data_IF_655789733305
#
_entry.id   IF_655789733305
#
_cell.length_a   1.000
_cell.length_b   1.000
_cell.length_c   1.000
_cell.angle_alpha   90.00
_cell.angle_beta   90.00
_cell.angle_gamma   90.00
#
_symmetry.space_group_name_H-M   'P 1'
#
loop_
_entity.id
_entity.type
_entity.pdbx_description
1 polymer ?
#
# COMPACT_ATOMS: atom_id res chain seq x y z
N UNK A 1 -9.76 -2.25 -10.40
CA UNK A 1 -9.62 -3.16 -9.28
C UNK A 1 -8.21 -3.07 -9.84
N UNK A 2 -6.95 -3.33 -8.50
CA UNK A 2 -6.19 -3.06 -8.36
C UNK A 2 -5.36 -4.42 -8.87
N UNK A 3 -4.37 -3.94 -10.01
CA UNK A 3 -3.23 -4.93 -10.54
C UNK A 3 -1.95 -5.06 -9.79
N UNK A 4 -1.10 -6.06 -9.36
CA UNK A 4 -0.17 -6.12 -8.70
C UNK A 4 1.49 -7.23 -9.09
N UNK A 5 2.14 -7.17 -9.53
CA UNK A 5 3.53 -7.85 -9.98
C UNK A 5 4.71 -7.77 -9.42
N UNK A 6 5.48 -8.97 -9.92
CA UNK A 6 6.91 -8.42 -9.38
C UNK A 6 7.76 -7.62 -10.35
N UNK A 7 8.30 -6.80 -9.93
CA UNK A 7 8.92 -5.72 -10.61
C UNK A 7 10.54 -6.35 -11.09
N UNK A 8 10.83 -5.76 -12.57
CA UNK A 8 11.80 -6.13 -13.17
C UNK A 8 13.09 -5.11 -12.72
N UNK A 9 14.48 -5.67 -12.97
CA UNK A 9 15.86 -4.75 -12.52
C UNK A 9 15.86 -3.71 -13.63
N UNK A 10 15.56 -3.53 -14.24
CA UNK A 10 15.55 -2.17 -15.63
C UNK A 10 15.82 -1.08 -15.00
N UNK A 11 16.43 -0.05 -15.35
CA UNK A 11 16.64 1.03 -15.02
C UNK A 11 16.13 2.11 -16.03
N UNK A 12 14.87 1.66 -15.96
CA UNK A 12 13.87 2.84 -16.53
C UNK A 12 13.43 3.89 -15.93
N UNK A 13 12.26 4.48 -16.65
CA UNK A 13 11.34 5.59 -16.00
C UNK A 13 10.82 4.91 -14.83
N UNK A 14 10.78 5.01 -13.16
CA UNK A 14 10.13 4.82 -12.27
C UNK A 14 8.19 4.56 -12.66
N UNK A 15 8.09 5.13 -13.68
CA UNK A 15 6.50 5.84 -14.04
C UNK A 15 6.16 4.53 -14.50
N UNK A 16 7.23 4.06 -15.71
CA UNK A 16 6.78 2.62 -16.23
C UNK A 16 6.65 1.72 -15.60
N UNK A 17 5.86 0.73 -16.20
CA UNK A 17 5.31 -0.63 -15.44
C UNK A 17 6.29 -1.82 -14.67
N UNK A 18 6.94 -1.40 -14.95
CA UNK A 18 8.81 -2.75 -15.07
C UNK A 18 7.81 -4.08 -14.89
N UNK A 19 7.23 -4.58 -15.56
CA UNK A 19 6.52 -5.91 -15.08
C UNK A 19 7.09 -7.10 -15.54
N UNK A 20 7.12 -7.90 -14.69
CA UNK A 20 8.21 -9.20 -14.56
C UNK A 20 7.59 -10.25 -14.36
N UNK A 21 6.33 -10.04 -13.66
CA UNK A 21 5.49 -10.94 -12.97
C UNK A 21 4.30 -10.96 -12.09
N UNK A 22 2.90 -10.85 -13.23
CA UNK A 22 2.05 -10.74 -12.37
C UNK A 22 1.43 -11.80 -11.27
N UNK A 23 0.83 -10.97 -10.63
CA UNK A 23 0.41 -11.78 -8.84
C UNK A 23 -0.95 -11.72 -8.66
N UNK A 24 -2.00 -12.11 -7.95
CA UNK A 24 -2.96 -12.09 -7.14
C UNK A 24 -3.15 -11.53 -6.00
N UNK A 25 -3.72 -10.79 -5.56
CA UNK A 25 -4.19 -9.48 -4.59
C UNK A 25 -3.95 -10.80 -2.98
N UNK A 26 -4.24 -12.06 -3.06
CA UNK A 26 -3.96 -12.86 -2.09
C UNK A 26 -2.65 -13.49 -2.00
N UNK A 27 -1.42 -13.34 -3.12
CA UNK A 27 -0.28 -13.73 -2.86
C UNK A 27 0.31 -12.22 -2.46
N UNK A 28 -0.04 -10.89 -2.96
CA UNK A 28 0.13 -9.96 -2.48
C UNK A 28 0.18 -9.80 -0.76
N UNK A 29 -1.43 -9.91 -0.28
CA UNK A 29 -1.64 -10.36 1.06
C UNK A 29 -0.74 -11.15 1.99
N UNK A 30 -0.59 -12.37 1.57
CA UNK A 30 0.20 -13.32 2.42
C UNK A 30 1.48 -12.82 2.51
N UNK A 31 2.10 -12.38 1.07
CA UNK A 31 3.98 -11.94 0.94
C UNK A 31 4.34 -10.42 1.79
N UNK A 32 3.27 -9.92 2.23
CA UNK A 32 3.37 -8.62 2.32
C UNK A 32 2.53 -7.99 3.48
N UNK A 33 1.32 -8.60 3.95
CA UNK A 33 0.36 -8.41 4.68
C UNK A 33 -0.27 -6.94 4.16
N UNK A 34 0.17 -6.45 3.06
CA UNK A 34 -1.08 -5.44 2.23
C UNK A 34 -2.18 -6.23 1.87
N UNK A 35 -3.73 -5.18 2.67
CA UNK A 35 -4.65 -5.66 2.04
C UNK A 35 -5.41 -5.00 1.42
N UNK A 36 -6.06 -5.30 0.46
CA UNK A 36 -6.89 -4.52 -0.79
C UNK A 36 -8.63 -4.92 -0.82
N UNK A 37 -8.90 -3.50 -0.89
CA UNK A 37 -10.42 -3.70 -1.33
C UNK A 37 -10.87 -2.53 -2.10
N UNK A 38 -12.10 -3.08 -3.43
CA UNK A 38 -12.66 -2.32 -4.09
C UNK A 38 -14.05 -2.06 -3.71
N UNK A 39 -14.39 -0.63 -3.68
CA UNK A 39 -15.54 0.35 -3.74
C UNK A 39 -16.16 0.69 -4.88
N UNK A 40 -17.18 0.72 -5.47
CA UNK A 40 -17.77 1.07 -6.91
C UNK A 40 -17.22 3.21 -6.30
N UNK A 41 -16.70 3.31 -7.51
CA UNK A 41 -16.58 5.30 -6.89
C UNK A 41 -17.61 6.08 -6.71
N UNK A 42 -19.00 5.52 -7.23
CA UNK A 42 -20.33 5.99 -6.30
C UNK A 42 -20.24 6.08 -4.93
N UNK A 43 -19.73 4.92 -4.51
CA UNK A 43 -19.91 4.26 -3.17
C UNK A 43 -19.27 4.93 -2.57
N UNK A 44 -17.82 5.91 -2.66
CA UNK A 44 -17.20 6.39 -1.66
C UNK A 44 -17.38 7.50 -1.27
N UNK A 45 -18.29 8.38 -2.12
CA UNK A 45 -18.59 9.74 -1.76
C UNK A 45 -19.03 9.96 -0.52
N UNK A 46 -18.57 11.04 -0.08
CA UNK A 46 -19.20 11.53 1.75
C UNK A 46 -21.09 11.15 1.66
N UNK A 47 -21.43 11.73 0.58
CA UNK A 47 -23.09 11.10 0.64
C UNK A 47 -23.97 9.84 0.62
N UNK A 48 -23.10 9.22 -0.06
CA UNK A 48 -23.16 7.61 -0.35
C UNK A 48 -22.03 6.59 0.04
N UNK A 49 -21.48 6.37 1.25
CA UNK A 49 -20.55 5.79 1.70
C UNK A 49 -21.22 4.17 1.80
N UNK A 50 -19.74 3.29 1.07
CA UNK A 50 -20.59 1.91 1.40
C UNK A 50 -20.59 1.61 2.90
N UNK A 51 -21.62 0.49 3.22
CA UNK A 51 -21.72 -0.23 4.49
C UNK A 51 -20.64 -0.91 4.67
N UNK A 52 -20.02 -1.31 3.92
CA UNK A 52 -18.75 -2.15 4.17
C UNK A 52 -17.40 -1.30 4.94
N UNK A 53 -17.52 0.06 3.84
CA UNK A 53 -16.22 0.95 3.95
C UNK A 53 -16.56 1.68 5.48
N UNK A 54 -18.14 1.81 5.24
CA UNK A 54 -18.38 2.34 6.95
C UNK A 54 -17.83 1.44 8.18
N UNK A 55 -18.25 -0.21 7.75
CA UNK A 55 -17.93 -1.20 8.87
C UNK A 55 -16.44 -1.07 9.23
N UNK A 56 -15.62 -1.24 7.79
CA UNK A 56 -13.93 -1.21 7.44
C UNK A 56 -13.47 -0.39 8.34
N UNK A 57 -14.11 0.95 8.67
CA UNK A 57 -13.51 2.17 9.28
C UNK A 57 -13.76 2.23 10.61
N UNK A 58 -15.24 1.48 10.99
CA UNK A 58 -15.71 1.48 12.49
C UNK A 58 -14.42 0.24 13.31
N UNK A 59 -14.16 -0.67 12.58
CA UNK A 59 -13.96 -2.13 13.18
C UNK A 59 -12.09 -1.64 13.39
N UNK A 60 -11.49 -0.89 12.30
CA UNK A 60 -10.30 -0.55 12.51
C UNK A 60 -9.94 0.57 13.06
N UNK A 61 -11.05 1.43 13.64
CA UNK A 61 -10.75 2.83 14.16
C UNK A 61 -10.60 4.21 13.75
N UNK A 62 -10.91 4.06 12.65
CA UNK A 62 -10.26 5.18 11.71
C UNK A 62 -11.33 6.37 11.54
N UNK A 63 -10.51 7.09 12.49
CA UNK A 63 -11.21 8.24 13.33
C UNK A 63 -10.62 9.49 12.62
N UNK A 64 -9.67 9.80 11.95
CA UNK A 64 -9.41 10.88 10.97
C UNK A 64 -9.15 10.75 9.92
N UNK A 65 -9.78 11.97 8.68
CA UNK A 65 -9.81 11.77 7.44
C UNK A 65 -9.60 13.16 6.47
N UNK A 66 -8.68 12.72 5.85
CA UNK A 66 -8.60 13.78 4.48
C UNK A 66 -8.06 13.39 3.29
N UNK A 67 -8.44 14.34 2.40
CA UNK A 67 -7.73 14.18 1.09
C UNK A 67 -6.76 14.61 0.38
N UNK A 68 -5.92 14.21 -0.30
CA UNK A 68 -4.40 14.42 -0.92
C UNK A 68 -5.02 14.48 -2.55
N UNK A 69 -4.38 15.47 -3.41
CA UNK A 69 -3.99 15.52 -5.00
C UNK A 69 -2.72 15.69 -4.97
N UNK A 70 -2.44 14.29 -5.71
CA UNK A 70 -1.14 14.53 -6.49
C UNK A 70 -0.80 15.25 -7.75
N UNK A 71 -0.50 15.89 -8.21
CA UNK A 71 -0.47 16.55 -9.62
C UNK A 71 0.71 17.83 -9.74
N UNK A 72 0.80 18.00 -11.23
CA UNK A 72 2.04 18.82 -11.05
C UNK A 72 1.41 20.26 -10.62
N UNK A 73 0.60 20.73 -10.11
CA UNK A 73 0.05 22.20 -9.79
C UNK A 73 0.28 21.90 -8.19
N UNK A 74 0.80 20.73 -7.62
CA UNK A 74 0.54 20.54 -5.98
C UNK A 74 1.88 21.46 -5.80
N UNK A 75 1.65 22.43 -4.84
CA UNK A 75 2.85 22.60 -3.89
C UNK A 75 4.08 21.97 -3.93
N UNK A 76 5.56 22.36 -4.32
CA UNK A 76 6.40 21.64 -4.03
C UNK A 76 6.29 20.16 -4.43
N UNK A 77 5.51 20.19 -5.56
CA UNK A 77 5.22 18.52 -6.64
C UNK A 77 6.99 18.06 -6.56
N UNK A 78 8.07 18.46 -6.99
CA UNK A 78 9.30 17.45 -7.43
C UNK A 78 9.72 17.29 -6.23
N UNK A 79 9.55 18.12 -4.83
CA UNK A 79 10.17 17.49 -3.69
C UNK A 79 9.24 16.70 -2.95
N UNK A 80 7.88 16.72 -2.86
CA UNK A 80 7.31 15.77 -2.26
C UNK A 80 7.37 14.61 -3.01
N UNK A 81 7.19 14.71 -4.30
CA UNK A 81 7.43 13.18 -5.20
C UNK A 81 8.65 12.44 -5.11
N UNK A 82 9.72 13.35 -4.63
CA UNK A 82 10.61 12.69 -4.09
C UNK A 82 11.09 12.14 -2.87
N UNK A 83 9.85 12.32 -2.06
CA UNK A 83 10.04 12.12 -0.57
C UNK A 83 9.11 10.59 -0.82
N UNK A 84 7.59 11.07 -1.51
CA UNK A 84 6.97 9.68 -1.59
C UNK A 84 7.73 8.47 -2.46
N UNK A 85 8.72 8.90 -3.30
CA UNK A 85 9.46 7.73 -3.71
C UNK A 85 10.70 7.44 -3.26
N UNK A 86 11.22 7.91 -2.17
CA UNK A 86 12.29 7.31 -1.60
C UNK A 86 11.74 6.20 -0.36
N UNK A 87 12.38 5.06 -0.51
CA UNK A 87 12.15 3.90 0.19
C UNK A 87 11.70 4.50 1.66
N UNK A 88 10.59 4.25 2.65
CA UNK A 88 10.44 4.60 4.00
C UNK A 88 9.29 3.43 4.24
N UNK A 89 9.69 3.57 5.67
CA UNK A 89 8.39 3.30 6.34
C UNK A 89 7.79 4.38 7.52
N UNK A 90 6.15 3.58 7.90
CA UNK A 90 5.81 4.43 8.68
C UNK A 90 5.02 3.53 10.47
N UNK A 91 5.34 4.48 11.56
CA UNK A 91 4.54 3.41 13.12
C UNK A 91 3.59 3.27 12.56
N UNK A 92 2.38 3.74 11.99
CA UNK A 92 1.03 3.24 11.75
C UNK A 92 0.91 2.82 10.31
N UNK A 93 -0.49 2.37 10.15
CA UNK A 93 -0.71 1.98 8.82
C UNK A 93 -0.72 3.23 7.99
N UNK A 94 -0.50 2.84 6.27
CA UNK A 94 -0.85 3.83 5.53
C UNK A 94 -2.05 3.03 4.55
N UNK A 95 -3.18 4.03 5.08
CA UNK A 95 -4.12 3.89 4.12
C UNK A 95 -5.07 4.96 3.33
N UNK A 96 -5.17 4.24 1.77
CA UNK A 96 -5.14 5.26 0.99
C UNK A 96 -6.54 4.53 0.27
N UNK A 97 -7.15 5.28 0.14
CA UNK A 97 -8.91 5.31 -0.78
C UNK A 97 -8.74 5.84 -2.16
N UNK A 98 -8.26 5.47 -3.17
CA UNK A 98 -8.36 6.41 -4.23
C UNK A 98 -9.53 7.15 -4.97
N UNK A 99 -9.82 7.94 -4.91
CA UNK A 99 -10.92 8.87 -5.55
C UNK A 99 -10.90 8.87 -7.16
N UNK A 100 -9.76 9.45 -7.48
CA UNK A 100 -9.37 10.02 -8.64
C UNK A 100 -8.26 9.84 -9.21
N UNK A 101 -8.14 8.94 -10.41
CA UNK A 101 -6.43 9.33 -11.04
C UNK A 101 -5.68 7.31 -10.90
N UNK A 102 -4.57 7.24 -11.14
CA UNK A 102 -3.78 6.31 -10.81
C UNK A 102 -2.33 6.17 -10.37
N UNK A 103 -1.65 5.65 -9.66
CA UNK A 103 -0.74 5.75 -9.33
C UNK A 103 0.29 3.83 -8.77
N UNK A 104 1.09 4.00 -8.22
CA UNK A 104 1.72 2.98 -7.58
C UNK A 104 2.66 3.04 -6.45
N UNK A 105 1.83 2.11 -5.68
CA UNK A 105 2.88 1.59 -4.50
C UNK A 105 3.33 0.33 -4.74
N UNK A 106 5.22 0.78 -4.80
CA UNK A 106 5.96 -0.31 -4.49
C UNK A 106 5.97 -0.95 -2.94
N UNK A 107 6.10 -2.07 -2.57
CA UNK A 107 6.40 -2.98 -1.47
C UNK A 107 7.56 -3.81 -1.65
N UNK A 108 8.34 -3.80 -0.53
CA UNK A 108 9.39 -5.18 -0.26
C UNK A 108 8.59 -6.59 0.06
N UNK A 109 8.44 -7.24 -0.47
CA UNK A 109 8.01 -8.74 -0.10
C UNK A 109 9.02 -9.78 0.91
N UNK A 110 9.06 -10.55 1.48
CA UNK A 110 10.12 -11.10 2.28
C UNK A 110 11.47 -11.26 2.20
N UNK A 111 11.41 -11.54 1.03
CA UNK A 111 12.77 -12.11 0.26
C UNK A 111 13.77 -9.90 0.06
N UNK A 112 12.76 -9.46 0.23
CA UNK A 112 13.49 -8.12 -0.26
C UNK A 112 13.13 -7.16 -1.45
N UNK A 113 12.27 -8.14 -2.58
CA UNK A 113 11.72 -8.29 -3.44
C UNK A 113 10.94 -7.29 -3.38
N UNK A 114 10.96 -6.32 -4.69
CA UNK A 114 9.85 -4.68 -5.10
C UNK A 114 8.78 -5.64 -5.84
N UNK A 115 7.66 -5.72 -5.01
CA UNK A 115 6.23 -5.98 -5.61
C UNK A 115 5.45 -4.42 -6.09
N UNK A 116 5.27 -3.89 -7.48
CA UNK A 116 4.20 -3.09 -7.59
C UNK A 116 3.20 -3.49 -7.66
N UNK A 117 1.96 -2.03 -7.22
CA UNK A 117 0.69 -2.45 -6.70
C UNK A 117 0.20 -1.05 -7.63
N UNK A 118 -0.40 -1.73 -8.79
CA UNK A 118 -1.42 -0.61 -9.31
C UNK A 118 -2.70 0.13 -8.74
N UNK A 119 -2.97 0.89 -8.35
CA UNK A 119 -4.17 1.37 -7.82
C UNK A 119 -5.06 2.45 -8.83
N UNK A 120 -6.01 2.60 -8.68
CA UNK A 120 -7.25 3.36 -9.86
C UNK A 120 -8.41 3.64 -8.62
N UNK A 121 -8.94 4.66 -8.93
CA UNK A 121 -10.12 5.14 -8.43
C UNK A 121 -11.37 3.84 -8.13
N UNK A 122 -11.62 3.83 -6.41
CA UNK A 122 -12.28 3.04 -6.39
C UNK A 122 -11.59 1.85 -5.05
N UNK A 123 -10.27 1.99 -5.79
CA UNK A 123 -9.37 1.10 -4.71
C UNK A 123 -9.03 1.73 -3.33
N UNK A 124 -9.02 0.77 -2.33
CA UNK A 124 -8.41 0.64 -0.98
C UNK A 124 -7.08 0.00 -0.51
N UNK A 125 -6.01 0.55 -0.32
CA UNK A 125 -5.10 0.11 -0.13
C UNK A 125 -4.44 0.20 1.43
N UNK A 126 -4.24 -0.75 2.35
CA UNK A 126 -3.67 -0.57 3.29
C UNK A 126 -1.93 -1.34 3.62
N UNK A 127 -1.03 -0.26 3.52
CA UNK A 127 -0.02 -0.64 4.36
C UNK A 127 0.29 -1.08 5.70
N UNK A 128 0.49 -2.42 6.27
CA UNK A 128 0.58 -1.99 7.30
C UNK A 128 2.22 -1.23 8.14
N UNK A 129 1.64 -1.28 9.37
CA UNK A 129 2.92 -0.38 10.05
C UNK A 129 4.37 -1.36 9.92
N UNK A 130 5.44 -0.46 9.56
CA UNK A 130 6.98 -1.11 9.40
C UNK A 130 6.85 -1.47 7.95
N UNK A 131 6.17 -1.70 7.11
CA UNK A 131 6.00 -2.20 5.80
C UNK A 131 7.10 -1.04 5.10
N UNK A 132 8.23 -1.18 4.12
CA UNK A 132 8.93 -0.88 3.49
C UNK A 132 8.45 -0.36 1.93
N UNK A 133 7.96 0.57 1.56
CA UNK A 133 7.03 0.80 0.46
C UNK A 133 8.03 2.66 -0.22
N UNK A 134 6.91 2.90 -1.33
CA UNK A 134 7.25 3.87 -2.03
C UNK A 134 6.21 4.17 -2.70
N UNK A 135 5.91 5.84 -2.87
CA UNK A 135 4.62 5.78 -4.13
C UNK A 135 5.29 6.89 -5.13
N UNK A 136 4.64 6.70 -6.35
CA UNK A 136 5.05 7.28 -7.58
C UNK A 136 3.51 7.49 -8.24
N UNK A 137 3.19 8.92 -9.06
CA UNK A 137 1.72 8.36 -9.99
C UNK A 137 2.38 8.05 -10.91
N UNK A 138 1.53 7.45 -11.94
CA UNK A 138 1.83 6.90 -12.94
C UNK A 138 1.90 7.77 -14.49
N UNK A 139 2.05 7.73 -15.48
CA UNK A 139 2.29 8.26 -16.93
C UNK A 139 1.00 9.77 -17.24
N UNK A 140 0.04 9.03 -16.08
CA UNK A 140 -1.36 10.14 -16.25
C UNK A 140 -0.96 11.33 -15.09
N UNK A 141 0.46 11.12 -14.64
CA UNK A 141 0.63 12.32 -13.38
C UNK A 141 -0.22 13.09 -12.41
N UNK A 142 -1.19 11.88 -12.26
CA UNK A 142 -2.54 12.32 -11.14
C UNK A 142 -3.02 11.74 -10.59
N UNK A 143 -3.12 11.25 -9.45
CA UNK A 143 -4.05 11.15 -8.42
C UNK A 143 -4.45 11.77 -7.64
N UNK A 144 -5.82 11.16 -6.77
CA UNK A 144 -6.43 12.16 -5.61
C UNK A 144 -7.08 10.97 -5.04
N UNK A 145 -6.39 11.25 -3.02
CA UNK A 145 -7.09 10.02 -2.59
C UNK A 145 -7.27 10.89 -1.39
N UNK A 146 -8.45 9.77 -0.54
CA UNK A 146 -8.63 10.06 0.62
C UNK A 146 -7.67 9.30 1.23
N UNK A 147 -7.46 9.89 2.51
CA UNK A 147 -6.59 8.85 3.47
C UNK A 147 -6.80 8.75 4.59
N UNK A 148 -6.71 8.15 5.83
CA UNK A 148 -7.23 7.30 6.80
C UNK A 148 -6.51 7.26 7.80
N UNK A 149 -6.97 7.72 8.92
CA UNK A 149 -5.82 7.32 10.39
C UNK A 149 -6.95 7.07 11.50
N UNK A 150 -5.77 6.33 12.21
CA UNK A 150 -6.32 6.00 13.30
C UNK A 150 -5.84 7.27 14.12
N UNK A 151 -6.17 8.06 14.74
CA UNK A 151 -6.08 9.23 15.93
C UNK A 151 -5.97 10.49 14.73
N UNK A 152 -4.73 11.40 15.29
CA UNK A 152 -4.48 11.96 14.44
C UNK A 152 -3.08 11.61 13.70
N UNK A 153 -2.90 11.82 12.39
CA UNK A 153 -1.99 11.41 11.51
C UNK A 153 -0.37 11.84 11.99
N UNK A 154 0.15 11.22 12.36
CA UNK A 154 1.59 11.30 11.96
C UNK A 154 2.53 10.46 10.82
N UNK A 155 2.50 11.83 9.93
CA UNK A 155 3.29 11.52 8.48
C UNK A 155 4.69 11.19 8.13
N UNK A 156 5.08 11.05 9.28
CA UNK A 156 6.93 11.08 9.28
C UNK A 156 7.38 9.91 8.57
N UNK A 157 8.02 10.37 7.75
CA UNK A 157 8.69 8.98 6.91
C UNK A 157 9.80 8.26 7.71
N UNK A 158 9.87 7.28 7.89
CA UNK A 158 11.51 6.65 8.69
C UNK A 158 12.18 6.15 7.12
N UNK A 159 12.96 6.54 6.72
CA UNK A 159 13.96 6.54 5.53
C UNK A 159 14.35 4.95 5.81
N UNK A 160 14.62 4.11 4.74
CA UNK A 160 15.61 3.12 4.97
C UNK A 160 17.07 3.73 4.81
N UNK A 161 17.82 3.62 5.38
CA UNK A 161 17.89 1.90 6.58
C UNK A 161 18.07 2.40 8.00
N UNK A 162 17.40 3.99 8.23
CA UNK A 162 16.97 3.96 9.33
C UNK A 162 15.65 3.28 10.33
N UNK A 163 14.73 3.29 9.21
CA UNK A 163 13.94 2.34 9.60
C UNK A 163 14.43 0.98 9.93
N UNK A 164 15.58 0.27 9.71
CA UNK A 164 15.51 -1.18 10.15
C UNK A 164 16.13 -1.53 11.69
N UNK A 165 16.44 -0.62 12.25
CA UNK A 165 15.90 -0.56 13.58
C UNK A 165 15.01 -0.11 14.73
N UNK A 166 13.76 0.67 13.87
CA UNK A 166 12.56 1.19 14.72
C UNK A 166 11.52 0.04 14.97
N UNK A 167 11.32 -0.09 16.35
CA UNK A 167 9.90 -1.20 16.92
C UNK A 167 9.35 -1.53 16.19
N UNK A 168 8.38 -0.82 14.84
CA UNK A 168 7.55 -1.49 14.47
C UNK A 168 7.86 -2.35 13.38
N UNK A 169 8.96 -2.10 12.95
CA UNK A 169 9.62 -3.02 11.98
C UNK A 169 9.48 -4.38 12.07
N UNK A 170 10.48 -4.38 13.27
CA UNK A 170 10.55 -5.70 14.23
C UNK A 170 9.45 -6.34 14.31
N UNK A 171 8.00 -5.98 14.85
CA UNK A 171 6.64 -6.25 14.61
C UNK A 171 6.17 -7.10 13.52
N UNK A 172 6.47 -5.97 12.34
CA UNK A 172 6.10 -6.20 11.40
C UNK A 172 6.80 -7.62 11.06
N UNK A 173 8.13 -7.51 10.37
CA UNK A 173 8.89 -8.83 10.06
C UNK A 173 8.80 -9.93 10.86
N UNK A 174 8.88 -9.58 12.13
CA UNK A 174 7.85 -11.20 13.25
C UNK A 174 6.71 -11.53 12.58
N UNK A 175 5.47 -10.79 12.33
CA UNK A 175 4.65 -11.22 11.81
C UNK A 175 4.20 -11.54 10.42
N UNK A 176 5.48 -11.29 9.38
CA UNK A 176 5.39 -12.02 8.60
C UNK A 176 6.44 -13.17 8.46
N UNK A 177 6.87 -13.76 9.09
CA UNK A 177 7.56 -14.91 9.34
C UNK A 177 6.61 -16.02 10.05
N UNK A 178 5.48 -15.07 11.08
CA UNK A 178 4.72 -16.13 11.22
C UNK A 178 3.41 -16.37 10.32
N UNK A 179 2.95 -15.75 9.36
CA UNK A 179 2.38 -16.23 8.02
C UNK A 179 2.93 -17.05 7.50
N UNK A 180 4.67 -16.93 7.19
CA UNK A 180 4.98 -17.90 6.37
C UNK A 180 4.91 -19.44 6.99
N UNK A 181 4.74 -19.59 8.08
CA UNK A 181 5.08 -20.80 9.10
C UNK A 181 3.56 -21.35 8.95
N UNK A 182 2.82 -20.58 9.09
CA UNK A 182 1.09 -20.77 8.41
C UNK A 182 1.30 -21.18 7.83
N UNK A 183 0.91 -20.63 5.94
CA UNK A 183 1.20 -21.12 5.26
C UNK A 183 1.80 -22.43 4.20
N UNK A 184 3.32 -22.60 5.47
CA UNK A 184 3.66 -24.07 4.81
C UNK A 184 2.99 -25.06 5.71
N UNK A 185 2.69 -24.83 6.91
CA UNK A 185 1.78 -25.47 7.72
C UNK A 185 0.48 -26.19 6.84
N UNK A 186 -0.24 -25.34 6.51
CA UNK A 186 -1.39 -25.53 5.25
C UNK A 186 -0.88 -26.48 4.22
N UNK A 187 0.07 -26.21 3.96
CA UNK A 187 0.44 -26.61 2.25
C UNK A 187 1.13 -28.16 2.62
N UNK A 188 1.56 -28.50 4.20
CA UNK A 188 2.08 -29.51 4.27
C UNK A 188 1.10 -30.89 5.13
N UNK A 189 -0.05 -30.22 5.22
CA UNK A 189 -0.78 -30.79 6.11
C UNK A 189 -2.20 -31.29 4.94
N UNK A 190 -1.84 -31.15 3.72
CA UNK A 190 -2.60 -32.43 2.85
C UNK A 190 -2.28 -34.05 2.61
N UNK A 191 -2.66 -34.84 2.96
CA UNK A 191 -2.12 -36.12 2.94
C UNK A 191 -2.96 -36.24 1.76
N UNK A 192 -3.01 -37.22 0.77
CA UNK A 192 -4.18 -37.73 -0.46
C UNK A 192 -4.30 -38.72 0.70
N UNK A 193 -6.00 -38.45 0.18
CA UNK A 193 -6.88 -39.64 0.50
C UNK A 193 -7.75 -39.80 -1.22
#
# INVERSE_FOLDING_TARGET
>A
MVQCWYMDDRKEDPQDDHLLEELDTTTLCNRTGVEVWYFHPDQIRPDNESPSLIKLKKDRGYTYEDEIKVDPSMENYEAKLKTFFSEHLHSDEEIRLILEGSGFFDVRDREDKWMRIHVFAGDLIILPAGMYHRFIPDKHNFIRARRLFVGEPIWTPINRPDGDQHPCRKVYVEHLHHNDKNDIEKHVLEPIS
#
